data_IF_617934961185
#
_entry.id   IF_617934961185
#
_cell.length_a   1.000
_cell.length_b   1.000
_cell.length_c   1.000
_cell.angle_alpha   90.00
_cell.angle_beta   90.00
_cell.angle_gamma   90.00
#
_symmetry.space_group_name_H-M   'P 1'
#
loop_
_entity.id
_entity.type
_entity.pdbx_description
1 polymer ?
#
# COMPACT_ATOMS: atom_id res chain seq x y z
N UNK A 1 0.96 13.68 21.53
CA UNK A 1 1.22 13.94 19.97
C UNK A 1 2.14 13.53 19.46
N UNK A 2 2.83 13.06 18.45
CA UNK A 2 4.00 13.08 17.80
C UNK A 2 4.06 14.33 17.08
N UNK A 3 5.37 15.04 16.52
CA UNK A 3 5.76 15.65 15.58
C UNK A 3 6.51 15.00 14.76
N UNK A 4 5.66 15.10 13.63
CA UNK A 4 6.28 14.88 12.02
C UNK A 4 6.42 16.36 11.64
N UNK A 5 7.67 16.41 10.11
CA UNK A 5 7.51 17.27 9.18
C UNK A 5 7.49 16.43 7.87
N UNK A 6 6.35 17.06 7.02
CA UNK A 6 6.28 16.42 5.65
C UNK A 6 6.24 17.68 4.65
N UNK A 7 7.46 17.51 3.71
CA UNK A 7 7.32 18.45 2.57
C UNK A 7 6.14 18.45 2.06
N UNK A 8 5.45 19.33 1.31
CA UNK A 8 4.71 20.09 0.88
C UNK A 8 4.60 20.58 -0.62
N UNK A 9 3.47 21.09 -1.30
CA UNK A 9 3.87 22.12 -1.78
C UNK A 9 3.09 23.23 -1.71
N UNK A 10 4.00 24.34 -2.18
CA UNK A 10 3.96 25.26 -1.43
C UNK A 10 2.19 25.94 -1.00
N UNK A 11 1.75 26.10 -2.21
CA UNK A 11 0.52 25.74 -2.14
C UNK A 11 -0.56 25.72 -1.01
N UNK A 12 -0.23 24.06 -0.91
CA UNK A 12 -0.43 23.46 0.22
C UNK A 12 -0.63 23.62 1.20
N UNK A 13 1.12 24.49 1.87
CA UNK A 13 1.46 24.68 3.29
C UNK A 13 0.85 26.30 3.33
N UNK A 14 0.75 27.27 2.34
CA UNK A 14 -0.16 28.25 1.83
C UNK A 14 -1.62 28.16 3.06
N UNK A 15 -2.72 27.54 2.64
CA UNK A 15 -3.69 26.91 2.71
C UNK A 15 -3.75 26.58 3.92
N UNK A 16 -3.23 25.40 4.59
CA UNK A 16 -2.60 25.11 6.00
C UNK A 16 -2.52 26.17 6.79
N UNK A 17 -1.65 27.10 6.41
CA UNK A 17 -1.52 27.89 7.71
C UNK A 17 -2.63 29.50 7.82
N UNK A 18 -3.73 29.41 6.97
CA UNK A 18 -4.63 30.41 6.62
C UNK A 18 -6.11 29.19 7.59
N UNK A 19 -5.62 28.13 7.62
CA UNK A 19 -7.43 27.11 7.73
C UNK A 19 -7.64 27.31 9.48
N UNK A 20 -9.09 27.92 9.38
CA UNK A 20 -9.63 28.15 11.00
C UNK A 20 -9.09 26.76 11.72
N UNK A 21 -8.47 26.88 13.07
CA UNK A 21 -9.04 25.73 13.94
C UNK A 21 -9.38 24.43 13.87
N UNK A 22 -10.73 24.60 13.92
CA UNK A 22 -12.17 24.16 13.63
C UNK A 22 -11.98 23.12 12.07
N UNK A 23 -11.48 23.37 11.63
CA UNK A 23 -11.15 23.06 10.14
C UNK A 23 -9.82 22.31 10.00
N UNK A 24 -9.11 22.68 10.72
CA UNK A 24 -7.77 22.32 10.96
C UNK A 24 -7.93 20.28 11.93
N UNK A 25 -8.93 20.72 12.71
CA UNK A 25 -9.24 19.33 13.49
C UNK A 25 -10.02 18.35 12.38
N UNK A 26 -10.43 18.83 11.56
CA UNK A 26 -11.12 18.07 10.19
C UNK A 26 -10.11 17.46 9.54
N UNK A 27 -9.44 18.15 9.10
CA UNK A 27 -8.29 17.73 7.86
C UNK A 27 -7.53 16.70 8.66
N UNK A 28 -7.27 16.77 9.92
CA UNK A 28 -6.38 15.85 10.81
C UNK A 28 -7.19 14.86 11.16
N UNK A 29 -8.35 14.44 11.30
CA UNK A 29 -8.83 13.53 11.37
C UNK A 29 -9.00 12.86 9.69
N UNK A 30 -9.34 13.45 8.74
CA UNK A 30 -9.10 12.73 7.28
C UNK A 30 -7.85 12.38 6.89
N UNK A 31 -6.40 13.09 7.48
CA UNK A 31 -5.74 12.90 7.06
C UNK A 31 -5.34 11.56 7.86
N UNK A 32 -5.35 10.85 8.89
CA UNK A 32 -5.00 10.06 9.30
C UNK A 32 -6.17 8.69 8.79
N UNK A 33 -7.64 9.01 8.36
CA UNK A 33 -8.40 7.85 7.47
C UNK A 33 -7.61 7.91 6.23
N UNK A 34 -7.06 8.86 5.68
CA UNK A 34 -6.38 8.86 4.34
C UNK A 34 -4.88 7.78 4.32
N UNK A 35 -4.33 8.04 5.59
CA UNK A 35 -2.73 7.42 5.66
C UNK A 35 -3.16 6.03 5.69
N UNK A 36 -4.07 5.61 6.62
CA UNK A 36 -4.23 4.18 6.84
C UNK A 36 -4.90 3.92 5.94
N UNK A 37 -5.52 4.04 4.76
CA UNK A 37 -6.36 3.56 3.78
C UNK A 37 -5.10 3.16 2.58
N UNK A 38 -4.20 3.97 2.38
CA UNK A 38 -3.52 4.20 1.37
C UNK A 38 -2.50 3.14 1.90
N UNK A 39 -1.68 2.86 3.31
CA UNK A 39 -0.89 2.16 3.52
C UNK A 39 -1.71 0.91 3.38
N UNK A 40 -3.15 0.45 3.72
CA UNK A 40 -3.50 -1.13 3.80
C UNK A 40 -3.75 -1.39 2.18
N UNK A 41 -3.85 -0.45 1.16
CA UNK A 41 -3.49 -0.37 0.04
C UNK A 41 -2.19 -1.02 -0.80
N UNK A 42 -1.50 -0.18 -0.51
CA UNK A 42 0.40 -0.93 -0.88
C UNK A 42 0.61 -1.98 0.00
N UNK A 43 0.06 -2.39 1.28
CA UNK A 43 0.22 -3.88 1.47
C UNK A 43 0.21 -4.95 0.67
N UNK A 44 -1.36 -4.76 0.52
CA UNK A 44 -2.14 -5.75 -0.40
C UNK A 44 -0.96 -5.52 -2.13
N UNK A 45 -0.85 -4.25 -2.62
CA UNK A 45 0.08 -3.91 -4.13
C UNK A 45 1.38 -4.90 -3.67
N UNK A 46 2.44 -4.79 -2.70
CA UNK A 46 3.92 -5.35 -2.59
C UNK A 46 3.33 -6.30 -2.57
N UNK A 47 2.23 -7.32 -1.98
CA UNK A 47 2.07 -8.97 -1.67
C UNK A 47 1.78 -9.39 -2.85
N UNK A 48 0.81 -8.90 -3.75
CA UNK A 48 0.66 -9.23 -5.46
C UNK A 48 1.66 -8.75 -6.42
N UNK A 49 2.52 -7.94 -6.25
CA UNK A 49 3.84 -7.67 -7.12
C UNK A 49 4.99 -9.14 -6.63
N UNK A 50 5.21 -9.66 -4.83
CA UNK A 50 5.83 -10.26 -4.87
C UNK A 50 5.17 -11.87 -5.51
N UNK A 51 4.16 -12.12 -5.39
CA UNK A 51 3.67 -13.02 -5.53
C UNK A 51 3.53 -13.37 -7.39
N UNK A 52 3.42 -12.25 -8.03
CA UNK A 52 3.26 -12.61 -9.87
C UNK A 52 5.26 -12.95 -10.00
N UNK A 53 6.26 -12.12 -9.18
CA UNK A 53 7.50 -12.47 -9.01
C UNK A 53 7.99 -14.00 -9.03
N UNK A 54 7.41 -14.27 -7.82
CA UNK A 54 7.35 -16.11 -7.63
C UNK A 54 6.47 -16.51 -9.23
N UNK A 55 5.30 -16.15 -9.09
CA UNK A 55 4.78 -17.11 -9.97
C UNK A 55 5.63 -16.84 -11.78
N UNK A 56 6.59 -15.67 -12.15
CA UNK A 56 7.06 -15.58 -12.96
C UNK A 56 8.36 -16.26 -13.03
N UNK A 57 8.75 -16.28 -12.15
CA UNK A 57 10.39 -17.30 -11.13
C UNK A 57 9.92 -19.12 -11.31
N UNK A 58 8.85 -19.33 -10.75
CA UNK A 58 8.48 -20.60 -11.01
C UNK A 58 8.02 -21.04 -12.53
N UNK A 59 7.51 -20.44 -13.39
CA UNK A 59 7.45 -20.77 -15.00
C UNK A 59 8.63 -20.46 -15.40
N UNK A 60 9.43 -19.31 -15.60
CA UNK A 60 10.93 -19.53 -15.94
C UNK A 60 11.65 -21.06 -15.76
N UNK A 61 11.64 -21.42 -13.99
CA UNK A 61 12.03 -22.48 -14.06
C UNK A 61 11.25 -24.28 -14.76
N UNK A 62 9.92 -24.17 -15.13
CA UNK A 62 9.62 -24.90 -15.95
C UNK A 62 8.90 -25.45 -14.98
N UNK A 63 8.18 -24.38 -13.73
CA UNK A 63 6.66 -24.78 -13.45
C UNK A 63 5.56 -24.73 -14.21
N UNK A 64 4.63 -26.02 -14.76
CA UNK A 64 3.84 -25.62 -15.74
C UNK A 64 2.72 -26.08 -15.02
N UNK A 65 1.70 -25.45 -15.34
CA UNK A 65 0.16 -26.09 -14.85
C UNK A 65 0.43 -27.68 -14.21
N UNK A 66 0.50 -28.56 -15.00
CA UNK A 66 0.53 -29.69 -15.32
C UNK A 66 1.34 -30.42 -13.86
N UNK A 67 2.53 -29.86 -13.56
CA UNK A 67 3.20 -29.93 -12.79
C UNK A 67 3.04 -29.75 -11.20
N UNK A 68 2.18 -28.23 -11.32
CA UNK A 68 1.86 -27.82 -10.36
C UNK A 68 0.47 -29.03 -10.13
N UNK A 69 -0.28 -29.38 -10.80
CA UNK A 69 -1.23 -30.31 -10.11
C UNK A 69 -0.72 -31.27 -9.71
N UNK A 70 0.43 -31.74 -10.16
CA UNK A 70 1.00 -33.02 -10.17
C UNK A 70 1.30 -32.85 -8.18
N UNK A 71 2.38 -31.86 -7.86
CA UNK A 71 2.85 -31.85 -6.47
C UNK A 71 1.61 -31.46 -5.51
N UNK A 72 0.29 -30.72 -6.24
CA UNK A 72 -0.47 -30.68 -5.38
C UNK A 72 -1.60 -31.81 -5.12
N UNK A 73 -1.59 -32.68 -5.61
CA UNK A 73 -2.08 -34.18 -5.60
C UNK A 73 -1.50 -35.37 -5.08
N UNK A 74 0.23 -35.05 -5.17
CA UNK A 74 1.22 -35.65 -4.39
C UNK A 74 1.23 -35.42 -2.73
N UNK A 75 0.30 -34.18 -2.24
CA UNK A 75 0.26 -34.50 -1.00
C UNK A 75 -1.48 -34.90 -0.30
N UNK A 76 -1.84 -35.16 -0.89
CA UNK A 76 -2.95 -36.23 -0.37
C UNK A 76 -2.96 -37.26 -0.34
#
# INVERSE_FOLDING_TARGET
MERIEIEVADETAKKWRKVPMKVRQHLEKSFDEQIQNIFDKNKHLKFEILLNKISDEAQANGLTEEILQEILNENE
#
